data_IF_635732166018
#
_entry.id   IF_635732166018
#
_cell.length_a   1.000
_cell.length_b   1.000
_cell.length_c   1.000
_cell.angle_alpha   90.00
_cell.angle_beta   90.00
_cell.angle_gamma   90.00
#
_symmetry.space_group_name_H-M   'P 1'
#
loop_
_entity.id
_entity.type
_entity.pdbx_description
1 polymer ?
#
# COMPACT_ATOMS: atom_id res chain seq x y z
N UNK A 1 -3.50 -0.81 9.22
CA UNK A 1 -3.09 -1.45 8.37
C UNK A 1 -1.80 -0.09 7.16
N UNK A 2 -0.89 -1.61 7.04
CA UNK A 2 -0.08 -0.86 6.51
C UNK A 2 1.43 -1.86 5.89
N UNK A 3 2.37 -1.56 4.56
CA UNK A 3 3.05 -2.04 3.68
C UNK A 3 4.00 -0.71 3.34
N UNK A 4 5.33 -1.39 3.24
CA UNK A 4 6.34 -0.06 1.95
C UNK A 4 5.65 -0.38 1.15
N UNK A 5 6.01 1.01 0.54
CA UNK A 5 5.90 1.00 -1.45
C UNK A 5 6.97 0.18 -2.07
N UNK A 6 6.59 -0.68 -2.73
CA UNK A 6 7.28 -1.35 -3.62
C UNK A 6 8.24 -2.30 -2.49
N UNK A 7 9.50 -3.01 -3.50
CA UNK A 7 10.35 -4.13 -2.83
C UNK A 7 11.11 -3.17 -1.68
N UNK A 8 11.15 -4.25 -0.37
CA UNK A 8 11.79 -4.09 0.65
C UNK A 8 13.37 -4.17 0.48
N UNK A 9 14.46 -3.15 0.14
CA UNK A 9 15.79 -4.21 0.06
C UNK A 9 16.70 -4.03 1.00
N UNK A 10 16.09 -3.79 2.36
CA UNK A 10 16.45 -3.67 3.75
C UNK A 10 16.32 -4.79 4.07
N UNK A 11 15.12 -5.34 4.47
CA UNK A 11 14.86 -6.54 5.50
C UNK A 11 14.47 -7.84 4.17
N UNK A 12 14.99 -8.65 4.55
CA UNK A 12 14.92 -9.94 4.29
C UNK A 12 13.17 -10.38 3.49
N UNK A 13 12.26 -9.72 4.32
CA UNK A 13 10.98 -9.96 4.40
C UNK A 13 10.30 -9.13 4.42
N UNK A 14 9.38 -8.71 3.44
CA UNK A 14 8.37 -7.76 3.56
C UNK A 14 7.03 -7.87 4.42
N UNK A 15 6.75 -6.88 5.10
CA UNK A 15 6.05 -7.30 6.39
C UNK A 15 4.98 -6.57 5.27
N UNK A 16 3.36 -6.94 5.64
CA UNK A 16 2.24 -6.31 5.25
C UNK A 16 1.78 -6.47 7.09
N UNK A 17 1.24 -5.37 7.72
CA UNK A 17 0.56 -5.39 8.60
C UNK A 17 -1.02 -5.23 8.61
N UNK A 18 -1.83 -6.05 9.29
CA UNK A 18 -2.81 -6.78 9.15
C UNK A 18 -3.26 -6.77 10.16
N UNK A 19 -4.04 -5.65 10.98
CA UNK A 19 -4.31 -5.65 12.90
C UNK A 19 -6.05 -5.76 12.71
N UNK A 20 -6.31 -5.44 13.90
CA UNK A 20 -7.66 -5.52 14.36
C UNK A 20 -8.73 -4.59 13.38
N UNK A 21 -9.72 -4.89 12.46
CA UNK A 21 -10.64 -4.03 11.76
C UNK A 21 -9.46 -3.62 10.25
N UNK A 22 -8.65 -4.44 9.51
CA UNK A 22 -7.89 -4.67 8.73
C UNK A 22 -8.34 -5.77 7.63
N UNK A 23 -9.49 -6.67 8.02
CA UNK A 23 -9.14 -8.03 7.45
C UNK A 23 -10.29 -7.58 6.22
N UNK A 24 -10.72 -6.79 6.44
CA UNK A 24 -11.45 -6.93 4.99
C UNK A 24 -10.79 -6.74 4.04
N UNK A 25 -11.43 -7.59 2.63
CA UNK A 25 -10.69 -7.81 1.62
C UNK A 25 -9.86 -6.79 0.67
N UNK A 26 -10.62 -5.97 0.83
CA UNK A 26 -10.25 -4.63 -0.10
C UNK A 26 -9.31 -3.72 0.77
N UNK A 27 -9.51 -3.67 2.05
CA UNK A 27 -8.14 -3.73 2.99
C UNK A 27 -6.64 -4.51 2.62
N UNK A 28 -7.18 -5.66 2.91
CA UNK A 28 -5.76 -6.55 2.28
C UNK A 28 -5.06 -6.50 0.86
N UNK A 29 -6.43 -6.14 -0.60
CA UNK A 29 -6.17 -5.90 -1.40
C UNK A 29 -4.95 -4.71 -1.36
N UNK A 30 -5.43 -3.60 -1.09
CA UNK A 30 -4.66 -2.29 -0.55
C UNK A 30 -3.43 -2.20 -0.08
N UNK A 31 -3.08 -2.98 0.84
CA UNK A 31 -1.08 -3.03 1.08
C UNK A 31 -0.72 -4.23 0.42
N UNK A 32 -1.35 -5.37 -0.43
CA UNK A 32 -0.59 -5.83 -1.58
C UNK A 32 -0.09 -4.62 -2.24
N UNK A 33 -1.24 -4.10 -2.88
CA UNK A 33 -0.93 -3.21 -3.80
C UNK A 33 0.35 -2.25 -3.29
N UNK A 34 0.44 -1.80 -2.32
CA UNK A 34 1.67 -0.90 -1.88
C UNK A 34 2.86 -1.57 -1.93
N UNK A 35 2.85 -3.20 -1.35
CA UNK A 35 3.76 -4.26 -1.93
C UNK A 35 4.28 -4.35 -2.72
N UNK A 36 3.28 -4.05 -3.84
CA UNK A 36 3.61 -4.00 -5.47
C UNK A 36 4.58 -2.70 -6.27
N UNK A 37 4.20 -1.84 -4.91
CA UNK A 37 4.81 -0.82 -6.01
C UNK A 37 4.01 0.57 -6.13
N UNK A 38 2.68 0.60 -5.70
CA UNK A 38 1.42 1.68 -5.56
C UNK A 38 1.19 1.94 -4.65
N UNK A 39 1.10 3.85 -5.08
CA UNK A 39 1.07 4.76 -3.88
C UNK A 39 -0.48 4.88 -4.24
N UNK A 40 -0.78 5.63 -2.99
CA UNK A 40 -2.40 6.22 -3.10
C UNK A 40 -3.00 6.85 -4.21
N UNK A 41 -3.74 7.12 -5.19
CA UNK A 41 -4.40 7.54 -6.85
C UNK A 41 -4.36 9.29 -6.05
N UNK A 42 -4.79 9.03 -5.16
CA UNK A 42 -4.51 10.83 -4.65
C UNK A 42 -3.15 11.40 -4.27
N UNK A 43 -1.99 10.74 -4.68
CA UNK A 43 -1.10 11.02 -5.25
C UNK A 43 0.06 11.24 -5.83
N UNK A 44 -0.81 10.86 -7.61
CA UNK A 44 -0.65 10.85 -8.45
C UNK A 44 -0.03 12.35 -9.05
N UNK A 45 1.08 13.10 -9.69
CA UNK A 45 1.70 14.20 -10.33
C UNK A 45 0.30 15.13 -10.82
N UNK A 46 -0.57 14.28 -11.13
CA UNK A 46 -1.50 15.20 -12.37
C UNK A 46 -2.94 15.16 -11.80
N UNK A 47 -3.00 14.63 -9.88
CA UNK A 47 -3.98 14.73 -9.12
C UNK A 47 -4.74 15.91 -9.23
N UNK A 48 -4.23 17.14 -9.39
CA UNK A 48 -4.43 18.34 -9.29
C UNK A 48 -5.39 18.91 -10.28
N UNK A 49 -5.65 18.03 -11.17
CA UNK A 49 -6.83 18.08 -12.36
C UNK A 49 -8.06 17.66 -12.12
N UNK A 50 -7.91 16.87 -11.56
CA UNK A 50 -9.42 15.93 -11.22
C UNK A 50 -10.23 16.19 -9.59
N UNK A 51 -9.39 16.39 -8.96
CA UNK A 51 -9.83 16.77 -7.12
C UNK A 51 -9.14 18.44 -6.65
#
# INVERSE_FOLDING_TARGET
CSSRVGRDWVHKEQKISIGRGCTRLGTIAHEIMHSLGFFHEQSRQDRDKFI
#
